data_IF_875113163235
#
_entry.id   IF_875113163235
#
_cell.length_a   1.000
_cell.length_b   1.000
_cell.length_c   1.000
_cell.angle_alpha   90.00
_cell.angle_beta   90.00
_cell.angle_gamma   90.00
#
_symmetry.space_group_name_H-M   'P 1'
#
loop_
_entity.id
_entity.type
_entity.pdbx_description
1 polymer ?
#
# COMPACT_ATOMS: atom_id res chain seq x y z
N UNK A 1 -4.66 -18.82 28.18
CA UNK A 1 -5.89 -17.53 28.29
C UNK A 1 -4.68 -16.57 27.97
N UNK A 2 -5.13 -16.14 26.44
CA UNK A 2 -5.42 -14.78 25.51
C UNK A 2 -5.54 -14.58 23.90
N UNK A 3 -6.93 -14.87 23.94
CA UNK A 3 -7.60 -15.14 22.82
C UNK A 3 -8.61 -13.92 22.59
N UNK A 4 -8.87 -13.15 23.92
CA UNK A 4 -10.09 -11.82 23.97
C UNK A 4 -9.29 -10.54 24.13
N UNK A 5 -7.56 -10.11 23.81
CA UNK A 5 -7.38 -9.01 23.65
C UNK A 5 -7.66 -8.62 22.43
N UNK A 6 -7.36 -9.63 21.20
CA UNK A 6 -7.31 -9.32 19.86
C UNK A 6 -8.76 -8.51 19.18
N UNK A 7 -9.40 -8.56 20.20
CA UNK A 7 -10.58 -7.46 19.32
C UNK A 7 -11.46 -6.40 20.17
N UNK A 8 -10.27 -5.71 21.07
CA UNK A 8 -11.01 -4.70 21.25
C UNK A 8 -11.38 -3.47 20.39
N UNK A 9 -12.32 -3.02 20.48
CA UNK A 9 -12.41 -1.75 19.61
C UNK A 9 -11.62 -0.65 19.64
N UNK A 10 -10.67 -0.64 18.62
CA UNK A 10 -9.47 0.49 18.14
C UNK A 10 -8.31 -0.81 18.13
N UNK A 11 -8.42 -1.90 18.39
CA UNK A 11 -7.29 -2.67 17.73
C UNK A 11 -6.93 -3.09 16.16
N UNK A 12 -6.21 -2.96 15.97
CA UNK A 12 -6.06 -2.69 14.57
C UNK A 12 -5.19 -4.51 14.15
N UNK A 13 -6.64 -5.62 14.01
CA UNK A 13 -6.06 -6.81 13.26
C UNK A 13 -5.40 -6.83 11.88
N UNK A 14 -4.47 -7.08 11.66
CA UNK A 14 -3.88 -6.41 10.29
C UNK A 14 -2.61 -6.09 9.95
N UNK A 15 -1.58 -6.37 9.40
CA UNK A 15 -0.20 -5.98 9.25
C UNK A 15 -0.34 -4.60 8.97
N UNK A 16 -0.66 -3.70 9.79
CA UNK A 16 -0.71 -2.33 9.75
C UNK A 16 0.33 -1.25 8.67
N UNK A 17 1.55 -1.69 7.42
CA UNK A 17 2.11 -1.61 6.80
C UNK A 17 1.60 -1.83 5.73
N UNK A 18 0.09 -2.42 5.15
CA UNK A 18 -0.40 -2.96 4.12
C UNK A 18 -1.77 -1.52 4.30
N UNK A 19 -2.39 -1.46 5.30
CA UNK A 19 -3.61 -0.82 5.24
C UNK A 19 -3.69 0.62 4.75
N UNK A 20 -4.09 1.31 4.16
CA UNK A 20 -4.15 2.32 3.81
C UNK A 20 -4.61 3.03 4.90
N UNK A 21 -3.89 4.65 4.95
CA UNK A 21 -3.80 5.55 5.74
C UNK A 21 -5.21 6.30 6.25
N UNK A 22 -6.19 6.07 5.49
CA UNK A 22 -7.83 6.42 5.52
C UNK A 22 -8.31 5.04 6.32
N UNK A 23 -7.71 4.14 6.37
CA UNK A 23 -8.52 3.12 6.73
C UNK A 23 -8.06 2.64 8.43
N UNK A 24 -6.45 3.23 8.64
CA UNK A 24 -6.00 3.37 10.24
C UNK A 24 -6.89 4.43 10.70
N UNK A 25 -7.60 6.03 9.70
CA UNK A 25 -8.19 6.50 10.58
C UNK A 25 -9.87 6.23 10.84
N UNK A 26 -10.32 5.81 9.87
CA UNK A 26 -11.60 5.23 10.01
C UNK A 26 -11.77 3.85 9.05
N UNK A 27 -11.88 3.11 9.43
CA UNK A 27 -12.04 1.49 8.97
C UNK A 27 -13.05 1.76 7.88
N UNK A 28 -14.48 2.47 8.35
CA UNK A 28 -15.46 2.32 7.16
C UNK A 28 -15.31 3.33 5.98
N UNK A 29 -14.28 3.78 6.22
CA UNK A 29 -13.80 4.59 5.14
C UNK A 29 -13.29 4.00 3.49
N UNK A 30 -13.18 2.44 3.82
CA UNK A 30 -12.32 1.74 2.76
C UNK A 30 -13.43 1.73 1.17
N UNK A 31 -12.61 2.39 0.31
CA UNK A 31 -13.14 2.93 -1.18
C UNK A 31 -12.16 1.58 -2.02
N UNK A 32 -12.38 2.07 -3.59
CA UNK A 32 -11.74 1.19 -4.56
C UNK A 32 -10.01 1.49 -4.66
N UNK A 33 -9.81 3.05 -4.04
CA UNK A 33 -8.69 3.19 -3.79
C UNK A 33 -7.93 3.01 -2.34
N UNK A 34 -8.81 2.34 -1.79
CA UNK A 34 -8.11 2.04 -0.58
C UNK A 34 -7.44 0.46 -1.16
N UNK A 35 -8.16 -0.21 -1.66
CA UNK A 35 -7.86 -1.47 -2.30
C UNK A 35 -6.07 -1.25 -3.50
N UNK A 36 -6.48 -0.39 -3.69
CA UNK A 36 -5.18 -0.03 -4.43
C UNK A 36 -3.38 0.25 -3.56
N UNK A 37 -3.64 0.91 -2.57
CA UNK A 37 -2.96 0.90 -1.47
C UNK A 37 -2.40 -0.19 -1.06
N UNK A 38 -3.12 -1.12 -0.56
CA UNK A 38 -2.69 -2.85 0.08
C UNK A 38 -2.51 -3.52 -1.11
N UNK A 39 -2.78 -3.63 -2.54
CA UNK A 39 -2.29 -3.91 -3.44
C UNK A 39 -0.77 -3.44 -3.69
N UNK A 40 -0.88 -2.06 -3.95
CA UNK A 40 0.61 -1.65 -4.34
C UNK A 40 1.85 -1.77 -3.01
N UNK A 41 0.92 -1.99 -1.71
CA UNK A 41 1.73 -2.23 -0.68
C UNK A 41 2.58 -3.91 -1.18
N UNK A 42 1.35 -4.97 -1.40
CA UNK A 42 1.64 -5.68 -1.51
C UNK A 42 2.71 -6.19 -2.43
N UNK A 43 2.62 -5.46 -3.79
CA UNK A 43 3.56 -5.42 -4.89
C UNK A 43 5.16 -5.26 -4.46
N UNK A 44 4.47 -4.06 -3.37
CA UNK A 44 6.42 -3.87 -3.21
C UNK A 44 6.98 -5.08 -2.62
N UNK A 45 5.72 -5.36 -1.02
CA UNK A 45 6.88 -6.31 -0.39
C UNK A 45 7.07 -7.60 -1.65
N UNK A 46 6.45 -8.44 -2.23
CA UNK A 46 6.39 -9.31 -3.28
C UNK A 46 8.12 -9.12 -4.01
N UNK A 47 8.41 -7.95 -4.71
CA UNK A 47 9.38 -7.18 -5.20
C UNK A 47 10.18 -7.01 -4.62
N UNK A 48 10.56 -6.17 -3.05
CA UNK A 48 11.44 -6.23 -2.70
C UNK A 48 11.87 -7.22 -1.45
N UNK A 49 11.26 -8.04 -0.94
CA UNK A 49 11.40 -8.88 -0.04
C UNK A 49 11.30 -8.13 1.08
N UNK A 50 10.59 -6.89 1.18
CA UNK A 50 10.50 -6.44 2.52
C UNK A 50 9.51 -5.39 3.30
N UNK A 51 9.14 -5.69 4.33
CA UNK A 51 7.88 -5.37 5.05
C UNK A 51 8.08 -3.12 4.52
N UNK A 52 6.58 -3.26 3.62
CA UNK A 52 5.98 -1.64 2.96
C UNK A 52 5.28 -1.03 4.45
N UNK A 53 6.72 -1.10 5.65
CA UNK A 53 6.30 -0.32 6.57
C UNK A 53 6.68 1.77 6.41
N UNK A 54 5.42 2.10 6.86
CA UNK A 54 5.31 3.44 6.02
C UNK A 54 5.76 4.45 5.23
N UNK A 55 5.39 3.16 3.94
CA UNK A 55 5.66 3.53 2.50
C UNK A 55 5.02 5.08 1.95
N UNK A 56 3.72 4.92 1.95
CA UNK A 56 2.68 6.27 1.69
C UNK A 56 3.55 7.72 2.58
N UNK A 57 4.45 7.32 3.50
CA UNK A 57 5.28 8.34 4.16
C UNK A 57 6.72 8.45 3.61
N UNK A 58 7.43 7.68 3.40
CA UNK A 58 8.51 7.53 2.78
C UNK A 58 8.33 8.09 1.04
N UNK A 59 8.77 9.18 0.68
CA UNK A 59 8.92 9.81 -0.05
C UNK A 59 9.39 9.06 -1.18
N UNK A 60 9.46 9.24 -2.63
CA UNK A 60 9.61 9.01 -3.88
C UNK A 60 11.76 8.59 -3.88
N UNK A 61 12.48 9.86 -3.40
CA UNK A 61 13.50 9.38 -3.06
C UNK A 61 14.17 8.20 -2.35
N UNK A 62 13.40 7.85 -1.44
CA UNK A 62 13.52 6.58 -0.50
C UNK A 62 14.42 5.83 -0.85
N UNK A 63 15.79 5.44 -0.13
CA UNK A 63 16.33 4.09 -0.05
C UNK A 63 15.81 3.04 -0.46
N UNK A 64 14.44 2.84 0.33
CA UNK A 64 13.63 1.52 0.42
C UNK A 64 13.40 1.50 -1.09
N UNK A 65 13.20 2.36 -2.15
CA UNK A 65 12.92 2.13 -3.93
C UNK A 65 13.84 1.31 -4.62
N UNK A 66 15.18 1.01 -3.71
CA UNK A 66 16.44 1.06 -4.42
C UNK A 66 16.51 -0.38 -5.11
N UNK A 67 15.34 -1.20 -4.37
CA UNK A 67 15.36 -2.55 -4.59
C UNK A 67 14.45 -2.96 -5.72
N UNK A 68 13.51 -1.97 -5.81
CA UNK A 68 12.27 -1.86 -7.22
C UNK A 68 13.42 -1.42 -8.28
N UNK A 69 13.97 -2.32 -9.12
CA UNK A 69 14.78 -2.05 -10.28
C UNK A 69 14.39 -1.36 -11.68
N UNK A 70 12.53 -2.06 -12.29
CA UNK A 70 12.41 -1.17 -13.16
C UNK A 70 11.80 0.47 -12.35
N UNK A 71 11.96 1.64 -13.31
CA UNK A 71 11.51 2.58 -12.92
C UNK A 71 10.05 3.28 -13.42
N UNK A 72 9.63 1.84 -14.21
CA UNK A 72 8.31 2.06 -14.46
C UNK A 72 7.51 1.55 -13.31
N UNK A 73 7.79 0.64 -12.96
CA UNK A 73 6.78 -0.14 -11.86
C UNK A 73 7.28 0.49 -10.14
N UNK A 74 8.19 1.25 -10.15
CA UNK A 74 8.23 2.15 -9.24
C UNK A 74 7.95 3.19 -8.77
N UNK A 75 7.36 3.86 -10.33
CA UNK A 75 6.37 5.10 -10.45
C UNK A 75 4.92 4.52 -10.12
N UNK A 76 4.73 3.58 -10.51
CA UNK A 76 3.53 3.16 -10.74
C UNK A 76 3.07 2.58 -9.44
N UNK A 77 3.73 1.75 -8.47
CA UNK A 77 3.74 1.25 -7.02
C UNK A 77 3.85 2.61 -6.15
N UNK A 78 4.69 3.75 -6.35
CA UNK A 78 4.31 5.17 -5.78
C UNK A 78 3.22 5.94 -5.78
N UNK A 79 2.74 5.71 -6.93
CA UNK A 79 1.70 6.60 -7.44
C UNK A 79 0.24 5.67 -6.73
N UNK A 80 0.36 4.13 -6.37
CA UNK A 80 -0.58 3.58 -5.74
C UNK A 80 -0.42 3.74 -3.86
N UNK A 81 0.56 4.46 -3.76
CA UNK A 81 0.88 4.16 -2.41
C UNK A 81 0.79 5.75 -1.89
N UNK A 82 0.34 6.77 -2.73
CA UNK A 82 0.13 7.69 -2.41
C UNK A 82 -0.75 7.64 -0.99
N UNK A 83 -0.42 8.81 0.06
CA UNK A 83 -0.97 9.14 1.25
C UNK A 83 -2.81 10.05 0.88
N UNK A 84 -2.71 10.47 0.12
CA UNK A 84 -4.00 10.98 -0.35
C UNK A 84 -5.08 10.16 -1.48
N UNK A 85 -6.05 9.52 -1.24
CA UNK A 85 -7.04 8.69 -1.75
C UNK A 85 -7.29 8.74 -3.76
N UNK A 86 -6.95 10.07 -3.39
CA UNK A 86 -7.74 10.52 -4.77
C UNK A 86 -6.58 10.93 -5.91
N UNK A 87 -5.68 10.51 -5.57
CA UNK A 87 -4.15 11.45 -5.91
C UNK A 87 -3.62 9.53 -6.42
N UNK A 88 -3.82 8.67 -6.27
CA UNK A 88 -3.83 7.13 -6.35
C UNK A 88 -4.41 6.59 -7.60
N UNK A 89 -4.04 6.34 -8.62
CA UNK A 89 -4.62 5.40 -9.77
C UNK A 89 -5.95 4.48 -9.30
N UNK A 90 -7.04 4.56 -10.67
CA UNK A 90 -7.84 3.14 -10.35
C UNK A 90 -7.37 2.08 -10.36
N UNK A 91 -7.75 1.18 -10.18
CA UNK A 91 -7.47 -0.61 -10.31
C UNK A 91 -7.28 -0.60 -11.75
N UNK A 92 -8.16 -0.22 -12.54
CA UNK A 92 -8.24 -0.31 -14.00
C UNK A 92 -6.64 0.13 -14.82
N UNK A 93 -6.02 1.85 -13.97
CA UNK A 93 -5.05 2.13 -14.53
C UNK A 93 -3.96 1.62 -13.50
N UNK A 94 -3.86 1.00 -12.44
CA UNK A 94 -3.18 0.38 -12.27
C UNK A 94 -2.70 -1.18 -12.55
N UNK A 95 -4.05 -2.16 -13.32
CA UNK A 95 -3.97 -3.16 -13.87
C UNK A 95 -2.99 -2.67 -15.09
N UNK A 96 -4.05 -1.68 -16.23
CA UNK A 96 -3.19 -1.58 -17.38
C UNK A 96 -1.56 -0.98 -17.27
N UNK A 97 -1.57 -0.32 -16.39
CA UNK A 97 0.11 -0.21 -15.69
C UNK A 97 0.81 -1.15 -15.85
N UNK A 98 0.72 -2.14 -15.05
CA UNK A 98 1.22 -3.38 -14.73
C UNK A 98 1.23 -4.26 -15.88
N UNK A 99 0.30 -4.20 -16.82
CA UNK A 99 0.21 -5.05 -18.03
C UNK A 99 1.28 -4.48 -19.02
N UNK A 100 1.15 -3.52 -19.17
CA UNK A 100 2.50 -2.61 -20.19
C UNK A 100 4.06 -2.41 -19.71
N UNK A 101 4.15 -3.20 -18.65
CA UNK A 101 5.99 -3.30 -18.14
C UNK A 101 5.82 -4.29 -19.02
N UNK A 102 5.64 -4.93 -20.01
CA UNK A 102 6.15 -5.90 -21.04
C UNK A 102 7.38 -5.64 -21.29
#
# INVERSE_FOLDING_TARGET
>A
TDGSELTRVGACLGSLSFMAPEQRIDATSACERTDVHGLSATLFALVTGCTPRNLALAGPESARWARVRDDRLRDLLQAGLDAVAEARPSMVELREGLLALR
#
